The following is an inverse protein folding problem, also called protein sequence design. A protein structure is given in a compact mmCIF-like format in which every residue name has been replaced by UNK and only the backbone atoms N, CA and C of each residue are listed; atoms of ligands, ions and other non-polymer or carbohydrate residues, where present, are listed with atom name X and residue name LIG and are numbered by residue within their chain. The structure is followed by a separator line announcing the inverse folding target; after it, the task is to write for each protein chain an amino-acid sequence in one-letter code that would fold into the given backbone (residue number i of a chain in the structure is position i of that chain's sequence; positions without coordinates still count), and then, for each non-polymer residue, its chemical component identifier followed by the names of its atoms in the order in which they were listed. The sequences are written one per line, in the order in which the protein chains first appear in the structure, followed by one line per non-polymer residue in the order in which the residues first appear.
data_IF_126710884504
#
_entry.id   IF_126710884504
#
_cell.length_a   1.000
_cell.length_b   1.000
_cell.length_c   1.000
_cell.angle_alpha   90.00
_cell.angle_beta   90.00
_cell.angle_gamma   90.00
#
_symmetry.space_group_name_H-M   'P 1'
#
loop_
_entity.id
_entity.type
_entity.pdbx_description
1 polymer ?
#
# COMPACT_ATOMS: atom_id res chain seq x y z
N UNK A 1 -24.11 29.41 35.36
CA UNK A 1 -22.77 29.28 34.60
C UNK A 1 -22.34 27.74 34.13
N UNK A 2 -22.73 26.99 35.12
CA UNK A 2 -22.60 25.38 34.67
C UNK A 2 -23.05 25.12 32.79
N UNK A 3 -24.18 25.99 32.81
CA UNK A 3 -25.11 25.28 31.34
C UNK A 3 -23.85 26.17 30.02
N UNK A 4 -23.46 27.19 30.27
CA UNK A 4 -22.66 28.02 29.35
C UNK A 4 -21.34 26.81 29.26
N UNK A 5 -20.95 26.40 30.16
CA UNK A 5 -19.61 25.69 30.47
C UNK A 5 -19.96 24.78 29.60
N UNK A 6 -21.14 23.78 29.55
CA UNK A 6 -21.55 22.60 28.86
C UNK A 6 -21.99 22.80 27.63
N UNK A 7 -22.22 23.83 27.11
CA UNK A 7 -22.72 24.57 25.83
C UNK A 7 -21.38 24.66 25.29
N UNK A 8 -20.35 25.13 25.93
CA UNK A 8 -19.18 25.33 25.12
C UNK A 8 -18.49 24.36 24.68
N UNK A 9 -18.47 23.07 25.95
CA UNK A 9 -17.76 21.90 25.60
C UNK A 9 -18.59 21.27 24.33
N UNK A 10 -19.94 21.67 24.24
CA UNK A 10 -20.31 20.65 23.74
C UNK A 10 -20.24 20.91 22.09
N UNK A 11 -20.09 22.22 22.11
CA UNK A 11 -19.73 23.13 20.49
C UNK A 11 -18.51 22.65 20.55
N UNK A 12 -17.51 22.55 21.13
CA UNK A 12 -15.78 22.55 20.65
C UNK A 12 -15.83 21.02 20.54
N UNK A 13 -16.58 20.09 21.08
CA UNK A 13 -16.42 18.42 20.71
C UNK A 13 -17.24 18.21 18.88
N UNK A 14 -18.45 19.15 18.99
CA UNK A 14 -18.68 19.20 17.70
C UNK A 14 -17.86 19.77 16.38
N UNK A 15 -17.32 20.78 16.73
CA UNK A 15 -16.24 21.32 16.07
C UNK A 15 -15.35 20.52 15.79
N UNK A 16 -14.28 19.48 16.98
CA UNK A 16 -13.41 18.71 16.50
C UNK A 16 -13.84 17.58 16.13
N UNK A 17 -14.97 17.09 16.00
CA UNK A 17 -16.29 15.64 15.59
C UNK A 17 -16.06 16.28 14.16
N UNK A 18 -16.13 17.31 13.79
CA UNK A 18 -16.88 17.80 12.43
C UNK A 18 -15.40 17.72 11.80
N UNK A 19 -14.94 18.87 12.24
CA UNK A 19 -13.30 18.57 11.35
C UNK A 19 -12.44 17.06 11.18
N UNK A 20 -12.58 16.50 12.50
CA UNK A 20 -12.37 14.82 12.06
C UNK A 20 -12.95 14.43 11.05
N UNK A 21 -14.18 14.43 10.64
CA UNK A 21 -15.22 14.02 9.77
C UNK A 21 -14.73 14.49 8.61
N UNK A 22 -15.02 15.85 8.52
CA UNK A 22 -14.17 16.63 7.32
C UNK A 22 -12.75 16.05 6.79
N UNK A 23 -12.23 15.87 7.71
CA UNK A 23 -10.81 15.32 6.99
C UNK A 23 -11.01 13.84 7.02
N UNK A 24 -11.32 13.22 7.86
CA UNK A 24 -11.44 11.84 7.19
C UNK A 24 -12.43 11.59 6.13
N UNK A 25 -13.28 12.53 5.62
CA UNK A 25 -14.15 12.46 4.25
C UNK A 25 -13.34 12.77 3.21
N UNK A 26 -12.73 13.80 3.25
CA UNK A 26 -11.93 14.48 2.34
C UNK A 26 -10.27 13.32 2.21
N UNK A 27 -9.77 12.53 2.98
CA UNK A 27 -8.95 11.57 3.22
C UNK A 27 -9.35 9.80 2.86
N UNK A 28 -11.05 9.88 2.59
CA UNK A 28 -11.48 8.43 2.66
C UNK A 28 -11.24 7.52 1.22
N UNK A 29 -10.27 7.95 0.52
CA UNK A 29 -10.06 7.06 -0.80
C UNK A 29 -8.70 6.37 -0.44
N UNK A 30 -9.34 5.37 0.75
CA UNK A 30 -8.27 4.35 0.32
C UNK A 30 -8.89 3.19 0.37
N UNK A 31 -8.03 2.13 0.27
CA UNK A 31 -9.05 0.85 -0.15
C UNK A 31 -8.64 -0.01 1.02
N UNK A 32 -9.65 -0.18 1.68
CA UNK A 32 -10.34 -1.08 2.61
C UNK A 32 -9.31 -2.58 2.33
N UNK A 33 -8.56 -3.12 3.32
CA UNK A 33 -7.83 -4.23 3.13
C UNK A 33 -7.47 -5.20 4.65
N UNK A 34 -6.89 -6.07 4.42
CA UNK A 34 -6.88 -7.02 5.81
C UNK A 34 -5.60 -7.42 5.90
N UNK A 35 -4.63 -6.80 6.59
CA UNK A 35 -3.20 -7.44 7.08
C UNK A 35 -3.29 -8.38 8.09
N UNK A 36 -2.27 -9.59 7.46
CA UNK A 36 -1.82 -10.43 8.56
C UNK A 36 -0.26 -10.26 9.05
N UNK A 37 0.47 -10.21 9.58
CA UNK A 37 1.88 -10.67 10.00
C UNK A 37 2.30 -11.77 10.41
N UNK A 38 3.23 -12.69 9.38
CA UNK A 38 3.56 -13.84 9.67
C UNK A 38 4.82 -13.84 11.30
N UNK A 39 4.70 -14.67 11.56
CA UNK A 39 4.71 -16.47 11.58
C UNK A 39 3.16 -16.56 12.03
N UNK A 40 2.14 -15.53 12.76
CA UNK A 40 0.71 -15.98 13.21
C UNK A 40 -0.28 -16.71 12.05
N UNK A 41 -0.39 -18.30 12.29
CA UNK A 41 -1.38 -18.81 11.37
C UNK A 41 -2.74 -18.59 11.97
N UNK A 42 -4.02 -18.60 11.13
CA UNK A 42 -5.16 -18.98 11.48
C UNK A 42 -5.71 -17.36 11.25
N UNK A 43 -7.58 -18.00 11.28
CA UNK A 43 -8.16 -16.52 11.51
C UNK A 43 -8.40 -15.48 12.04
N UNK A 44 -7.70 -15.27 13.34
CA UNK A 44 -7.65 -14.87 14.00
C UNK A 44 -6.85 -13.74 13.71
N UNK A 45 -5.65 -13.72 12.91
CA UNK A 45 -4.34 -12.83 12.48
C UNK A 45 -4.67 -11.91 11.13
N UNK A 46 -5.85 -11.67 10.71
CA UNK A 46 -6.47 -10.83 10.42
C UNK A 46 -6.50 -9.46 11.01
N UNK A 47 -6.09 -8.43 10.71
CA UNK A 47 -6.38 -7.19 11.16
C UNK A 47 -6.83 -6.37 9.48
N UNK A 48 -8.22 -5.59 9.68
CA UNK A 48 -8.73 -4.51 9.26
C UNK A 48 -8.02 -3.36 9.18
N UNK A 49 -7.80 -2.76 7.81
CA UNK A 49 -7.18 -1.19 7.74
C UNK A 49 -7.84 -0.95 6.55
N UNK A 50 -6.90 0.41 6.12
CA UNK A 50 -6.82 1.04 5.14
C UNK A 50 -5.95 1.27 4.39
N UNK A 51 -5.34 0.73 3.13
CA UNK A 51 -4.37 1.16 1.99
C UNK A 51 -4.25 2.43 1.65
N UNK A 52 -3.09 3.43 2.02
CA UNK A 52 -3.69 4.84 1.21
C UNK A 52 -1.73 4.59 0.11
N UNK A 53 -1.75 4.76 -1.16
CA UNK A 53 -0.97 5.13 -1.54
C UNK A 53 -0.50 6.52 -1.79
N UNK A 54 0.75 6.84 -1.53
CA UNK A 54 1.20 8.02 -1.14
C UNK A 54 2.61 8.04 -2.35
N UNK A 55 2.81 8.43 -3.45
CA UNK A 55 3.62 8.08 -4.44
C UNK A 55 4.79 6.89 -3.98
N UNK A 56 5.79 7.12 -3.24
CA UNK A 56 6.64 6.35 -3.33
C UNK A 56 6.53 5.06 -1.80
N UNK A 57 5.73 5.49 -1.19
CA UNK A 57 5.41 4.83 -0.20
C UNK A 57 3.81 4.45 0.53
N UNK A 58 3.21 3.03 0.63
CA UNK A 58 2.21 2.76 0.62
C UNK A 58 2.00 2.45 2.39
N UNK A 59 1.20 3.60 2.78
CA UNK A 59 0.62 3.63 4.24
C UNK A 59 -0.64 3.16 4.44
N UNK A 60 -0.51 2.11 5.53
CA UNK A 60 -1.60 1.24 5.83
C UNK A 60 -1.73 1.81 7.26
N UNK A 61 -2.97 2.13 7.25
CA UNK A 61 -3.91 2.63 8.85
C UNK A 61 -4.62 1.37 9.05
N UNK A 62 -4.23 0.81 10.90
CA UNK A 62 -5.39 0.31 11.04
C UNK A 62 -7.01 0.91 11.44
N UNK A 63 -8.12 -0.12 11.35
CA UNK A 63 -9.53 0.61 11.24
C UNK A 63 -9.47 0.87 12.64
N UNK A 64 -8.85 -0.04 13.72
CA UNK A 64 -9.24 0.39 15.07
C UNK A 64 -8.03 1.38 15.93
N UNK A 65 -7.22 2.00 14.99
CA UNK A 65 -6.38 3.17 15.18
C UNK A 65 -7.06 4.61 14.85
N UNK A 66 -7.28 5.05 15.40
CA UNK A 66 -8.10 6.23 15.40
C UNK A 66 -6.94 7.12 14.71
N UNK A 67 -5.50 6.65 14.84
CA UNK A 67 -4.07 7.58 14.98
C UNK A 67 -3.82 8.38 13.69
N UNK A 68 -3.76 9.75 13.61
CA UNK A 68 -3.90 10.53 12.24
C UNK A 68 -2.42 9.60 11.44
N UNK A 69 -1.34 8.74 11.92
CA UNK A 69 -0.30 8.39 11.79
C UNK A 69 -0.36 6.90 10.47
N UNK A 70 -0.06 6.92 10.09
CA UNK A 70 0.06 5.04 9.47
C UNK A 70 0.56 4.76 10.60
N UNK A 71 -0.33 3.14 10.58
CA UNK A 71 0.53 2.02 11.52
C UNK A 71 2.30 1.18 10.69
N UNK A 72 1.86 1.32 9.67
CA UNK A 72 2.46 0.93 8.63
C UNK A 72 2.80 1.25 7.43
N UNK A 73 4.29 1.86 7.16
CA UNK A 73 4.84 2.26 5.95
C UNK A 73 5.61 1.34 5.08
N UNK A 74 4.78 0.79 3.97
CA UNK A 74 5.31 0.08 3.02
C UNK A 74 6.05 0.66 2.11
N UNK A 75 7.49 1.04 1.78
CA UNK A 75 8.61 1.79 0.88
C UNK A 75 8.73 0.49 -0.23
N UNK A 76 8.15 1.72 -1.28
CA UNK A 76 8.09 1.03 -2.45
C UNK A 76 9.45 0.02 -3.06
N UNK A 77 10.36 0.51 -2.17
CA UNK A 77 11.80 0.03 -2.71
C UNK A 77 12.54 -1.53 -1.91
N UNK A 78 11.86 -1.30 -0.53
CA UNK A 78 11.75 -2.51 0.36
C UNK A 78 10.79 -3.56 0.45
N UNK A 79 9.62 -3.29 0.26
CA UNK A 79 8.70 -4.46 -0.13
C UNK A 79 8.78 -4.90 -1.59
N UNK A 80 8.65 -6.64 -1.42
CA UNK A 80 8.91 -7.68 -2.22
C UNK A 80 7.71 -7.93 -1.95
N UNK A 81 6.68 -8.82 -3.58
CA UNK A 81 6.04 -9.60 -3.36
C UNK A 81 6.59 -10.66 -3.36
N UNK A 82 6.46 -11.55 -3.14
CA UNK A 82 6.83 -13.12 -2.79
C UNK A 82 5.98 -14.31 -3.38
N UNK A 83 4.36 -14.36 -2.79
CA UNK A 83 3.70 -15.24 -3.50
C UNK A 83 2.00 -14.16 -3.45
N UNK A 84 1.35 -14.91 -4.12
CA UNK A 84 0.10 -14.92 -4.05
C UNK A 84 -1.02 -15.81 -4.20
N UNK A 85 -1.83 -15.94 -3.39
CA UNK A 85 -2.75 -17.08 -3.02
C UNK A 85 -4.16 -16.65 -2.90
N UNK A 86 -5.20 -17.99 -2.90
CA UNK A 86 -6.71 -17.63 -2.61
C UNK A 86 -6.70 -17.93 -1.13
N UNK A 87 -8.15 -16.88 -1.03
CA UNK A 87 -8.49 -17.35 0.97
C UNK A 87 -8.87 -18.93 0.56
N UNK A 88 -8.18 -19.16 2.36
CA UNK A 88 -9.28 -20.77 2.43
C UNK A 88 -10.48 -20.38 3.19
N UNK A 89 -10.96 -21.67 2.83
CA UNK A 89 -12.87 -21.33 2.69
C UNK A 89 -13.05 -21.06 4.51
N UNK A 90 -12.32 -21.31 5.43
CA UNK A 90 -12.51 -20.59 6.56
C UNK A 90 -12.58 -19.02 6.75
N UNK A 91 -11.52 -18.33 5.80
CA UNK A 91 -10.54 -17.20 5.46
C UNK A 91 -12.07 -16.39 4.84
N UNK A 92 -12.36 -17.16 3.52
CA UNK A 92 -13.52 -16.84 3.01
C UNK A 92 -14.73 -16.39 3.71
N UNK A 93 -15.27 -16.89 4.73
CA UNK A 93 -16.23 -16.30 5.36
C UNK A 93 -16.38 -14.99 5.69
N UNK A 94 -15.14 -14.17 6.03
CA UNK A 94 -15.53 -12.93 6.56
C UNK A 94 -14.74 -12.19 5.35
N UNK A 95 -14.27 -12.60 4.44
CA UNK A 95 -13.67 -11.83 3.47
C UNK A 95 -14.48 -11.86 2.09
N UNK A 96 -14.64 -10.76 1.09
CA UNK A 96 -15.39 -10.56 -0.08
C UNK A 96 -15.08 -12.03 -1.46
N UNK A 97 -15.60 -12.80 -1.71
CA UNK A 97 -15.48 -13.50 -2.57
C UNK A 97 -14.47 -13.49 -3.60
N UNK A 98 -14.15 -12.42 -3.90
CA UNK A 98 -13.35 -11.55 -5.27
C UNK A 98 -11.87 -11.49 -4.28
N UNK A 99 -11.47 -11.60 -3.01
CA UNK A 99 -10.51 -11.33 -2.05
C UNK A 99 -9.56 -11.89 -2.35
N UNK A 100 -8.25 -11.57 -2.68
CA UNK A 100 -6.77 -12.28 -3.13
C UNK A 100 -5.41 -11.78 -1.89
N UNK A 101 -5.28 -12.75 -1.84
CA UNK A 101 -4.04 -12.83 -0.57
C UNK A 101 -2.59 -12.45 -1.26
N UNK A 102 -2.22 -11.65 -0.80
CA UNK A 102 -0.52 -11.24 -1.14
C UNK A 102 0.12 -11.36 0.11
N UNK A 103 0.87 -12.33 -0.02
CA UNK A 103 2.63 -12.06 0.41
C UNK A 103 3.40 -11.72 0.40
N UNK A 104 3.80 -10.41 0.88
CA UNK A 104 5.06 -9.35 1.06
C UNK A 104 5.45 -9.72 2.11
N UNK A 105 6.88 -9.02 1.79
CA UNK A 105 8.00 -9.17 2.39
C UNK A 105 8.38 -7.87 2.76
N UNK A 106 7.93 -7.07 3.57
CA UNK A 106 9.03 -5.49 4.35
C UNK A 106 10.04 -5.59 5.08
N UNK A 107 11.13 -5.06 4.31
CA UNK A 107 12.74 -5.00 5.36
C UNK A 107 12.32 -6.63 6.00
N UNK A 108 12.00 -7.01 7.54
CA UNK A 108 12.52 -8.21 7.39
C UNK A 108 11.25 -8.75 8.41
N UNK A 109 10.13 -8.06 7.70
CA UNK A 109 9.05 -8.64 7.79
C UNK A 109 8.41 -8.95 7.19
N UNK A 110 7.97 -10.57 7.19
CA UNK A 110 6.96 -10.99 5.86
C UNK A 110 5.48 -10.94 6.72
N UNK A 111 4.45 -10.38 5.73
CA UNK A 111 3.01 -10.14 5.87
C UNK A 111 1.99 -10.43 4.78
N UNK A 112 1.02 -10.73 4.78
CA UNK A 112 -0.16 -11.40 4.14
C UNK A 112 -0.92 -10.30 4.26
N UNK A 113 -1.43 -9.03 3.00
CA UNK A 113 -2.37 -8.38 2.37
C UNK A 113 -3.43 -8.83 1.62
N UNK A 114 -4.82 -9.21 1.86
CA UNK A 114 -6.26 -9.64 1.41
C UNK A 114 -6.60 -8.38 1.16
N UNK A 115 -6.93 -8.58 0.03
CA UNK A 115 -7.40 -7.16 -1.13
C UNK A 115 -7.98 -7.29 -1.68
N UNK A 116 -9.21 -6.89 -2.39
CA UNK A 116 -9.98 -7.30 -4.06
C UNK A 116 -8.92 -7.16 -5.29
N UNK A 117 -9.48 -7.65 -6.08
CA UNK A 117 -9.23 -7.93 -7.61
C UNK A 117 -8.56 -6.36 -7.84
N UNK A 118 -9.08 -5.25 -7.41
CA UNK A 118 -9.10 -3.86 -7.69
C UNK A 118 -7.60 -3.55 -6.97
N UNK A 119 -7.69 -3.53 -5.65
CA UNK A 119 -6.60 -3.77 -4.90
C UNK A 119 -5.25 -4.05 -5.38
N UNK A 120 -5.59 -5.31 -5.49
CA UNK A 120 -4.61 -6.62 -6.38
C UNK A 120 -3.81 -5.88 -7.07
N UNK A 121 -4.50 -5.37 -8.44
CA UNK A 121 -4.28 -4.85 -9.44
C UNK A 121 -3.52 -3.18 -9.73
N UNK A 122 -4.28 -2.33 -8.16
CA UNK A 122 -3.37 -1.31 -8.04
C UNK A 122 -2.18 -1.51 -7.28
N UNK A 123 -2.08 -2.46 -6.49
CA UNK A 123 -0.83 -2.61 -6.06
C UNK A 123 0.67 -3.19 -6.96
N UNK A 124 -0.05 -4.36 -7.49
CA UNK A 124 1.03 -4.66 -8.81
C UNK A 124 1.41 -3.57 -9.43
N UNK A 125 0.65 -2.22 -9.80
CA UNK A 125 0.93 -1.62 -10.67
C UNK A 125 1.61 -0.35 -9.91
N UNK A 126 1.84 -0.47 -8.71
CA UNK A 126 2.54 0.49 -7.94
C UNK A 126 3.99 -0.69 -7.77
N UNK A 127 3.80 -1.64 -7.70
CA UNK A 127 4.82 -2.13 -7.69
C UNK A 127 5.83 -2.40 -8.74
N UNK A 128 5.52 -2.50 -10.04
CA UNK A 128 6.23 -2.67 -11.10
C UNK A 128 6.77 -1.27 -11.55
N UNK A 129 6.24 -0.01 -11.51
CA UNK A 129 6.65 1.00 -11.61
C UNK A 129 7.31 1.84 -10.62
N UNK A 130 8.26 0.66 -10.03
CA UNK A 130 9.37 1.12 -8.75
C UNK A 130 10.00 -0.14 -9.54
N UNK A 131 9.82 -0.73 -10.32
CA UNK A 131 10.99 -1.54 -10.73
C UNK A 131 11.58 -1.11 -12.18
N UNK A 132 10.79 -0.57 -12.88
CA UNK A 132 11.12 0.31 -13.81
C UNK A 132 12.45 1.55 -13.24
N UNK A 133 12.53 2.33 -12.78
CA UNK A 133 13.44 3.16 -12.16
C UNK A 133 14.81 2.29 -11.73
N UNK A 134 14.86 1.06 -11.39
CA UNK A 134 16.28 0.36 -11.48
C UNK A 134 16.78 -0.16 -12.58
N UNK A 135 16.06 -0.53 -13.81
CA UNK A 135 16.37 -0.47 -14.99
C UNK A 135 17.24 0.69 -15.70
N UNK A 136 16.31 1.98 -16.01
CA UNK A 136 16.73 2.86 -16.52
C UNK A 136 18.35 2.90 -16.34
N UNK A 137 19.00 2.59 -15.00
CA UNK A 137 20.14 2.95 -14.06
C UNK A 137 21.50 1.84 -14.70
N UNK A 138 20.19 0.67 -15.20
CA UNK A 138 21.57 -0.30 -15.78
C UNK A 138 21.77 -0.23 -17.04
N UNK A 139 21.55 0.07 -18.14
CA UNK A 139 22.07 1.05 -19.30
C UNK A 139 22.46 1.76 -19.03
N UNK A 140 24.27 0.83 -18.67
CA UNK A 140 25.22 1.36 -18.41
C UNK A 140 26.19 2.41 -19.31
N UNK A 141 26.47 3.25 -19.11
CA UNK A 141 27.42 4.04 -20.43
C UNK A 141 27.73 3.34 -21.34
N UNK A 142 28.70 2.55 -20.81
CA UNK A 142 28.68 1.41 -21.73
C UNK A 142 28.49 0.32 -22.64
N UNK A 143 27.19 0.51 -22.34
CA UNK A 143 26.29 -0.39 -23.54
C UNK A 143 26.04 1.20 -24.88
N UNK A 144 25.58 2.56 -24.16
CA UNK A 144 25.70 3.41 -25.30
C UNK A 144 26.72 3.31 -26.34
N UNK A 145 27.70 3.51 -25.25
CA UNK A 145 29.44 3.20 -26.18
C UNK A 145 29.21 2.46 -27.45
N UNK A 146 28.81 0.81 -26.95
CA UNK A 146 28.92 0.01 -27.61
C UNK A 146 28.03 -0.16 -28.67
N UNK A 147 27.03 0.53 -28.55
CA UNK A 147 25.76 0.85 -29.54
C UNK A 147 25.94 1.89 -30.66
N UNK A 148 27.01 2.55 -30.24
CA UNK A 148 27.32 3.56 -31.41
C UNK A 148 28.60 3.01 -32.32
N UNK A 149 29.54 2.67 -31.57
CA UNK A 149 30.88 2.15 -32.52
C UNK A 149 29.80 0.96 -33.88
N UNK A 150 28.74 0.51 -33.29
CA UNK A 150 28.37 -0.71 -34.15
C UNK A 150 27.63 0.03 -35.21
N UNK A 151 27.35 1.20 -35.58
CA UNK A 151 26.21 2.49 -36.26
C UNK A 151 27.59 2.19 -37.26
N UNK A 152 28.58 3.24 -36.73
CA UNK A 152 29.87 3.71 -37.59
C UNK A 152 30.05 2.30 -38.41
N UNK A 153 30.68 1.20 -37.85
CA UNK A 153 31.20 0.33 -38.63
C UNK A 153 29.94 0.08 -39.75
N UNK A 154 28.76 0.21 -39.57
CA UNK A 154 27.96 0.10 -40.95
C UNK A 154 27.68 0.67 -42.32
N UNK A 155 27.85 2.19 -41.29
CA UNK A 155 27.94 3.46 -42.48
C UNK A 155 29.00 3.11 -43.67
N UNK A 156 30.30 2.68 -43.20
CA UNK A 156 31.66 2.96 -44.23
C UNK A 156 31.21 2.03 -45.19
N UNK A 157 30.62 0.79 -45.42
CA UNK A 157 30.13 -0.65 -46.02
C UNK A 157 29.22 -0.07 -47.18
N UNK A 158 28.67 0.91 -47.73
CA UNK A 158 28.06 1.47 -48.90
C UNK A 158 28.54 2.15 -49.84
#
# INVERSE_FOLDING_TARGET
MEFIIAALVIIALLAVVLAAWRFFTLRSRGTTVILRRLPQAGVHGWRHGSLRYNGNDLEYFKLRSLSPMADIIFNRRSVELLDRREPTTEEAVFMSSDTRILHVRSKDTEMELGMDSYGEMAFTAWLEAARDARTENTLTAADFLKNRNRNDTRKGRS
#
